data_IF_681280907804
#
_entry.id   IF_681280907804
#
_cell.length_a   1.000
_cell.length_b   1.000
_cell.length_c   1.000
_cell.angle_alpha   90.00
_cell.angle_beta   90.00
_cell.angle_gamma   90.00
#
_symmetry.space_group_name_H-M   'P 1'
#
loop_
_entity.id
_entity.type
_entity.pdbx_description
1 polymer ?
#
# COMPACT_ATOMS: atom_id res chain seq x y z
N UNK A 1 31.78 -43.33 -3.16
CA UNK A 1 31.65 -43.65 -1.30
C UNK A 1 30.32 -44.61 -1.57
N UNK A 2 30.68 -45.75 -0.67
CA UNK A 2 30.34 -47.18 -0.32
C UNK A 2 28.48 -46.72 0.00
N UNK A 3 27.73 -47.22 -0.98
CA UNK A 3 26.66 -47.40 -0.95
C UNK A 3 25.73 -47.72 0.68
N UNK A 4 26.68 -47.90 1.61
CA UNK A 4 26.27 -48.09 3.20
C UNK A 4 26.49 -46.38 3.87
N UNK A 5 27.11 -45.50 3.07
CA UNK A 5 27.12 -44.14 3.49
C UNK A 5 25.78 -43.43 3.13
N UNK A 6 25.65 -43.91 1.58
CA UNK A 6 24.53 -42.99 1.47
C UNK A 6 23.04 -43.75 2.10
N UNK A 7 23.10 -44.78 2.37
CA UNK A 7 22.21 -45.01 2.91
C UNK A 7 21.92 -44.61 4.59
N UNK A 8 23.21 -44.66 4.58
CA UNK A 8 23.54 -43.84 6.45
C UNK A 8 22.69 -42.26 6.37
N UNK A 9 23.33 -41.61 4.90
CA UNK A 9 22.60 -40.56 4.84
C UNK A 9 21.11 -40.12 4.45
N UNK A 10 20.60 -41.48 4.16
CA UNK A 10 19.45 -41.14 3.80
C UNK A 10 18.59 -41.55 4.87
N UNK A 11 18.69 -42.62 5.81
CA UNK A 11 18.28 -43.33 7.28
C UNK A 11 18.34 -41.59 8.22
N UNK A 12 19.73 -41.13 8.12
CA UNK A 12 20.04 -39.79 8.79
C UNK A 12 18.68 -38.74 8.54
N UNK A 13 18.48 -38.44 7.19
CA UNK A 13 17.78 -37.33 7.00
C UNK A 13 16.11 -37.54 6.93
N UNK A 14 15.80 -39.09 6.93
CA UNK A 14 14.30 -39.38 7.58
C UNK A 14 14.27 -39.46 8.70
N UNK A 15 15.16 -39.70 9.84
CA UNK A 15 15.30 -39.75 11.08
C UNK A 15 14.89 -37.98 11.79
N UNK A 16 16.05 -37.27 11.15
CA UNK A 16 15.57 -36.22 11.48
C UNK A 16 14.02 -35.35 11.03
N UNK A 17 13.95 -35.66 9.78
CA UNK A 17 12.16 -35.50 9.11
C UNK A 17 11.15 -36.04 9.95
N UNK A 18 11.19 -37.18 10.69
CA UNK A 18 10.63 -37.84 11.34
C UNK A 18 9.99 -37.27 13.40
N UNK A 19 11.21 -36.43 13.59
CA UNK A 19 11.13 -36.12 14.94
C UNK A 19 10.42 -34.60 14.54
N UNK A 20 9.16 -34.37 14.49
CA UNK A 20 8.23 -33.15 13.87
C UNK A 20 7.42 -33.78 15.55
N UNK A 21 7.96 -32.97 16.27
CA UNK A 21 6.93 -32.96 17.68
C UNK A 21 5.93 -32.35 16.93
N UNK A 22 4.42 -32.85 17.16
CA UNK A 22 3.15 -32.21 17.03
C UNK A 22 2.63 -31.14 17.80
N UNK A 23 3.42 -29.70 16.79
CA UNK A 23 2.91 -28.74 17.78
C UNK A 23 1.32 -28.24 16.94
N UNK A 24 0.30 -28.03 18.18
CA UNK A 24 -0.81 -27.79 18.26
C UNK A 24 -1.06 -26.22 18.36
N UNK A 25 -1.12 -25.96 16.66
CA UNK A 25 -1.55 -24.64 16.55
C UNK A 25 -2.88 -23.33 17.64
N UNK A 26 -2.29 -22.90 18.91
CA UNK A 26 -3.00 -22.43 19.41
C UNK A 26 -3.32 -20.76 19.42
N UNK A 27 -4.27 -20.24 19.37
CA UNK A 27 -4.57 -18.59 19.10
C UNK A 27 -3.82 -17.62 19.47
N UNK A 28 -3.24 -16.64 18.16
CA UNK A 28 -2.11 -15.85 18.39
C UNK A 28 -0.83 -15.88 18.37
N UNK A 29 -0.93 -16.41 17.14
CA UNK A 29 0.68 -16.36 15.95
C UNK A 29 1.69 -17.48 17.20
N UNK A 30 1.22 -18.00 17.77
CA UNK A 30 2.16 -18.81 18.79
C UNK A 30 3.08 -19.85 17.86
N UNK A 31 2.03 -20.14 16.64
CA UNK A 31 3.20 -21.28 15.29
C UNK A 31 4.23 -20.48 14.93
N UNK A 32 4.18 -19.39 14.69
CA UNK A 32 5.10 -18.05 13.87
C UNK A 32 6.31 -18.01 15.06
N UNK A 33 5.98 -17.68 16.51
CA UNK A 33 6.43 -17.56 17.64
C UNK A 33 7.55 -18.46 17.52
N UNK A 34 6.93 -19.89 17.83
CA UNK A 34 7.62 -21.57 17.79
C UNK A 34 8.39 -21.80 17.18
N UNK A 35 7.99 -21.21 15.56
CA UNK A 35 9.26 -21.34 14.65
C UNK A 35 10.67 -20.70 14.35
N UNK A 36 10.37 -19.51 15.33
CA UNK A 36 11.52 -18.80 15.90
C UNK A 36 12.38 -19.57 16.30
N UNK A 37 12.15 -19.95 17.37
CA UNK A 37 12.56 -20.55 18.66
C UNK A 37 13.26 -22.08 18.83
N UNK A 38 12.77 -22.75 17.31
CA UNK A 38 13.51 -24.10 16.94
C UNK A 38 14.76 -23.75 16.37
N UNK A 39 15.44 -24.75 16.63
CA UNK A 39 16.58 -24.53 15.68
C UNK A 39 16.49 -25.05 14.25
N UNK A 40 16.23 -25.82 13.94
CA UNK A 40 15.04 -26.29 12.63
C UNK A 40 14.52 -24.93 12.36
N UNK A 41 13.84 -24.60 12.33
CA UNK A 41 12.82 -23.00 12.02
C UNK A 41 13.92 -21.78 11.85
N UNK A 42 14.93 -21.73 13.12
CA UNK A 42 15.96 -20.84 12.54
C UNK A 42 16.65 -20.73 11.44
N UNK A 43 17.23 -22.14 10.92
CA UNK A 43 17.47 -22.78 9.73
C UNK A 43 16.89 -22.31 8.73
N UNK A 44 15.13 -22.97 8.61
CA UNK A 44 14.24 -22.45 7.76
C UNK A 44 14.01 -21.02 7.22
N UNK A 45 14.00 -20.26 7.79
CA UNK A 45 14.22 -18.58 8.32
C UNK A 45 15.23 -18.40 7.73
N UNK A 46 16.55 -18.89 8.05
CA UNK A 46 17.64 -18.26 7.29
C UNK A 46 17.52 -18.54 6.02
N UNK A 47 17.49 -19.49 5.27
CA UNK A 47 17.43 -20.00 4.19
C UNK A 47 16.36 -19.16 3.21
N UNK A 48 15.11 -19.54 3.72
CA UNK A 48 13.82 -18.32 3.46
C UNK A 48 14.32 -16.67 3.29
N UNK A 49 15.03 -16.43 4.35
CA UNK A 49 15.47 -14.90 3.68
C UNK A 49 16.61 -14.47 2.87
N UNK A 50 17.71 -15.91 2.99
CA UNK A 50 18.65 -15.44 1.98
C UNK A 50 18.03 -15.54 0.42
N UNK A 51 16.99 -16.28 0.25
CA UNK A 51 16.25 -16.50 -0.82
C UNK A 51 15.60 -15.53 -1.56
N UNK A 52 14.89 -15.02 -0.05
CA UNK A 52 13.90 -13.38 -0.35
C UNK A 52 14.76 -11.95 -0.55
N UNK A 53 15.83 -12.14 0.26
CA UNK A 53 16.63 -10.97 0.27
C UNK A 53 17.21 -10.12 -0.69
N UNK A 54 17.33 -11.11 -2.00
CA UNK A 54 17.94 -10.37 -3.08
C UNK A 54 16.59 -9.85 -3.82
N UNK A 55 14.99 -10.26 -3.78
CA UNK A 55 14.07 -9.71 -4.22
C UNK A 55 13.66 -8.12 -3.61
N UNK A 56 13.51 -8.52 -2.18
CA UNK A 56 13.05 -7.52 -1.31
C UNK A 56 14.05 -6.21 -1.52
N UNK A 57 15.76 -6.26 -1.90
CA UNK A 57 16.47 -5.30 -1.72
C UNK A 57 16.51 -4.78 -3.37
N UNK A 58 15.97 -5.52 -4.47
CA UNK A 58 15.99 -5.37 -5.78
C UNK A 58 14.50 -4.35 -5.94
N UNK A 59 13.64 -4.68 -5.11
CA UNK A 59 12.51 -3.65 -4.76
C UNK A 59 12.46 -2.41 -4.22
N UNK A 60 13.50 -2.52 -3.24
CA UNK A 60 13.82 -1.38 -2.63
C UNK A 60 14.44 -0.36 -3.26
N UNK A 61 15.91 -0.79 -4.55
CA UNK A 61 16.47 -0.05 -4.87
C UNK A 61 15.60 0.34 -6.03
N UNK A 62 14.80 -0.35 -6.53
CA UNK A 62 13.81 0.30 -7.74
C UNK A 62 13.11 1.46 -7.09
N UNK A 63 12.16 1.50 -6.19
CA UNK A 63 11.66 2.10 -5.57
C UNK A 63 12.39 3.29 -5.28
N UNK A 64 13.77 3.60 -4.73
CA UNK A 64 14.32 4.47 -4.24
C UNK A 64 15.25 5.32 -5.66
N UNK A 65 15.23 4.69 -6.55
CA UNK A 65 15.50 5.33 -8.06
C UNK A 65 14.60 5.70 -8.72
N UNK A 66 13.47 5.14 -8.59
CA UNK A 66 12.39 5.78 -9.12
C UNK A 66 12.02 7.15 -8.69
N UNK A 67 11.88 7.41 -6.94
CA UNK A 67 11.84 8.45 -6.42
C UNK A 67 12.90 9.60 -6.69
N UNK A 68 14.14 9.17 -6.72
CA UNK A 68 15.03 10.11 -6.68
C UNK A 68 15.00 10.52 -8.27
N UNK A 69 14.55 10.02 -9.34
CA UNK A 69 14.07 10.31 -10.68
C UNK A 69 12.90 11.32 -10.98
N UNK A 70 12.03 10.88 -10.21
CA UNK A 70 10.96 11.66 -10.03
C UNK A 70 11.02 13.00 -9.18
N UNK A 71 11.77 13.10 -8.46
CA UNK A 71 12.31 14.28 -7.46
C UNK A 71 13.12 15.01 -8.22
N UNK A 72 14.04 14.58 -9.07
CA UNK A 72 15.21 15.56 -10.19
C UNK A 72 13.75 15.96 -10.91
N UNK A 73 12.96 14.96 -11.66
CA UNK A 73 12.37 16.20 -12.89
C UNK A 73 11.31 16.99 -12.12
N UNK A 74 10.94 16.64 -10.42
CA UNK A 74 10.09 17.95 -10.53
C UNK A 74 10.89 19.12 -10.05
N UNK A 75 12.04 18.87 -9.41
CA UNK A 75 13.02 20.25 -8.93
C UNK A 75 13.21 20.91 -10.60
N UNK A 76 13.25 20.36 -11.79
CA UNK A 76 13.36 21.09 -12.77
C UNK A 76 11.98 21.70 -13.50
N UNK A 77 11.02 21.20 -13.12
CA UNK A 77 9.55 21.72 -13.85
C UNK A 77 9.06 22.51 -12.70
N UNK A 78 9.46 22.61 -10.98
CA UNK A 78 9.60 23.38 -10.32
C UNK A 78 9.58 24.44 -10.32
N UNK A 79 10.78 24.96 -11.26
CA UNK A 79 11.57 26.45 -11.73
C UNK A 79 10.69 27.25 -12.55
N UNK A 80 9.58 26.64 -13.31
CA UNK A 80 8.82 27.15 -14.03
C UNK A 80 7.47 27.10 -14.06
N UNK A 81 7.21 25.72 -13.11
CA UNK A 81 5.66 25.82 -12.23
C UNK A 81 5.66 25.51 -11.09
N UNK A 82 5.18 26.48 -9.96
CA UNK A 82 5.33 26.19 -8.39
C UNK A 82 4.76 25.36 -8.18
N UNK A 83 3.51 24.48 -9.06
CA UNK A 83 2.98 23.56 -8.17
C UNK A 83 3.51 22.06 -8.36
N UNK A 84 4.26 21.88 -9.34
CA UNK A 84 5.60 20.72 -9.33
C UNK A 84 6.68 20.60 -9.03
N UNK A 85 6.52 22.17 -7.56
CA UNK A 85 7.79 21.86 -6.75
C UNK A 85 7.47 21.02 -5.46
N UNK A 86 8.18 19.86 -5.37
CA UNK A 86 8.04 18.57 -4.88
C UNK A 86 7.58 19.46 -2.91
N UNK A 87 8.00 20.68 -2.73
CA UNK A 87 7.46 20.72 -1.27
C UNK A 87 6.25 21.45 -1.43
N UNK A 88 5.74 21.66 -2.10
CA UNK A 88 4.50 22.25 -2.34
C UNK A 88 3.33 20.88 -2.68
N UNK A 89 3.70 19.99 -3.55
CA UNK A 89 3.62 19.07 -3.77
C UNK A 89 2.93 17.69 -2.77
N UNK A 90 4.12 17.60 -2.13
CA UNK A 90 3.83 16.58 -0.85
C UNK A 90 2.93 17.61 0.27
N UNK A 91 3.23 19.45 0.24
CA UNK A 91 1.73 19.38 1.08
C UNK A 91 0.47 19.19 0.32
N UNK A 92 0.53 19.74 -0.72
CA UNK A 92 -0.94 19.20 -1.51
C UNK A 92 -1.59 17.77 -1.97
N UNK A 93 -0.79 16.62 -1.51
CA UNK A 93 -1.27 15.61 -1.70
C UNK A 93 -1.19 15.01 -0.22
N UNK A 94 -0.78 15.66 0.67
CA UNK A 94 -1.41 15.13 2.26
C UNK A 94 -2.46 15.83 2.44
N UNK A 95 -2.81 16.98 1.82
CA UNK A 95 -4.16 17.94 1.89
C UNK A 95 -4.83 16.64 1.75
N UNK A 96 -4.84 16.58 0.43
CA UNK A 96 -5.86 15.80 -0.88
C UNK A 96 -6.27 14.51 0.08
N UNK A 97 -5.00 13.68 0.28
CA UNK A 97 -5.29 12.41 1.37
C UNK A 97 -6.43 12.49 2.49
N UNK A 98 -5.62 13.26 3.21
CA UNK A 98 -6.55 13.88 4.35
C UNK A 98 -8.25 14.43 3.56
N UNK A 99 -8.56 14.94 2.76
CA UNK A 99 -9.51 15.56 2.78
C UNK A 99 -10.68 14.45 2.41
N UNK A 100 -9.98 13.40 1.50
CA UNK A 100 -10.80 12.01 1.01
C UNK A 100 -10.90 11.80 2.19
N UNK A 101 -10.17 10.98 2.58
CA UNK A 101 -10.55 10.03 3.70
C UNK A 101 -11.53 10.77 4.68
N UNK A 102 -11.57 12.19 4.71
CA UNK A 102 -13.00 12.62 5.87
C UNK A 102 -13.92 12.86 5.10
N UNK A 103 -14.05 13.06 3.79
CA UNK A 103 -15.19 12.60 2.72
C UNK A 103 -15.73 11.15 2.92
N UNK A 104 -14.72 10.59 3.33
CA UNK A 104 -15.46 8.90 2.98
C UNK A 104 -16.32 8.48 4.53
N UNK A 105 -15.34 8.94 5.41
CA UNK A 105 -16.13 9.00 6.80
C UNK A 105 -17.41 9.26 6.90
N UNK A 106 -17.35 10.78 6.17
CA UNK A 106 -18.68 11.41 6.28
C UNK A 106 -19.88 10.80 5.38
N UNK A 107 -19.17 9.71 4.63
CA UNK A 107 -20.30 9.71 3.03
C UNK A 107 -20.94 10.31 2.17
N UNK A 108 -20.14 11.93 2.40
CA UNK A 108 -20.06 12.88 1.32
C UNK A 108 -19.15 13.30 0.46
N UNK A 109 -18.80 12.63 -0.61
CA UNK A 109 -18.09 13.27 -1.37
C UNK A 109 -17.95 14.64 -2.22
N UNK A 110 -19.05 15.11 -1.72
CA UNK A 110 -19.07 16.64 -2.34
C UNK A 110 -18.34 17.99 -1.44
N UNK A 111 -18.11 17.19 -0.07
CA UNK A 111 -16.93 17.87 0.27
C UNK A 111 -15.69 17.35 -0.07
N UNK A 112 -15.05 16.92 -0.93
CA UNK A 112 -13.87 16.85 -1.87
C UNK A 112 -13.78 16.81 -3.20
N UNK A 113 -14.96 17.70 -3.57
CA UNK A 113 -15.16 17.61 -4.88
C UNK A 113 -13.83 18.37 -6.10
N UNK A 114 -13.27 19.45 -5.42
CA UNK A 114 -12.30 20.13 -5.74
C UNK A 114 -11.04 19.35 -5.64
N UNK A 115 -10.78 18.05 -5.21
CA UNK A 115 -9.47 17.42 -4.69
C UNK A 115 -9.70 16.14 -5.32
N UNK A 116 -10.78 15.64 -6.27
CA UNK A 116 -10.75 14.59 -7.03
C UNK A 116 -11.24 14.49 -8.41
N UNK A 117 -10.74 13.95 -9.17
CA UNK A 117 -10.99 13.94 -10.58
C UNK A 117 -12.96 14.15 -11.01
N UNK A 118 -13.24 14.61 -11.89
CA UNK A 118 -14.77 14.03 -12.33
C UNK A 118 -14.76 12.38 -12.53
N UNK A 119 -13.88 12.11 -13.62
CA UNK A 119 -14.19 10.28 -14.15
C UNK A 119 -13.71 9.78 -11.87
N UNK A 120 -13.24 10.23 -11.76
CA UNK A 120 -12.97 9.46 -9.89
C UNK A 120 -13.83 9.40 -9.05
N UNK A 121 -14.68 11.03 -9.20
CA UNK A 121 -15.95 11.18 -8.44
C UNK A 121 -17.12 9.96 -8.74
N UNK A 122 -17.25 9.97 -9.89
CA UNK A 122 -18.03 9.66 -10.87
C UNK A 122 -18.58 8.01 -10.64
N UNK A 123 -16.96 7.43 -10.49
CA UNK A 123 -16.48 6.04 -10.35
C UNK A 123 -17.32 5.57 -8.84
N UNK A 124 -16.60 6.27 -7.99
CA UNK A 124 -16.45 5.73 -6.74
C UNK A 124 -18.49 6.35 -5.95
N UNK A 125 -18.86 7.04 -6.40
CA UNK A 125 -20.35 7.43 -6.15
C UNK A 125 -21.08 6.29 -6.38
N UNK A 126 -20.78 5.94 -8.11
CA UNK A 126 -22.01 4.29 -8.90
C UNK A 126 -21.22 3.48 -8.16
N UNK A 127 -20.04 3.04 -8.02
CA UNK A 127 -19.76 1.38 -7.75
C UNK A 127 -19.83 1.24 -6.33
N UNK A 128 -19.31 2.14 -5.43
CA UNK A 128 -19.20 1.56 -3.96
C UNK A 128 -19.87 2.55 -3.18
N UNK A 129 -20.66 3.46 -3.03
CA UNK A 129 -21.36 4.58 -2.11
C UNK A 129 -23.41 4.17 -2.11
N UNK A 130 -23.24 3.79 -3.54
CA UNK A 130 -24.59 3.89 -3.73
C UNK A 130 -25.24 2.06 -3.20
N UNK A 131 -24.26 1.19 -3.89
CA UNK A 131 -24.15 -0.24 -3.52
C UNK A 131 -24.04 0.02 -1.38
N UNK A 132 -23.35 0.32 -0.90
CA UNK A 132 -23.53 0.36 0.42
C UNK A 132 -24.30 1.19 1.03
N UNK A 133 -24.58 2.12 0.72
CA UNK A 133 -26.45 2.70 1.01
C UNK A 133 -27.39 1.49 0.96
N UNK A 134 -27.37 1.26 -0.43
CA UNK A 134 -28.36 0.18 -0.36
C UNK A 134 -28.62 -0.81 0.71
N UNK A 135 -27.19 -1.35 1.13
CA UNK A 135 -27.29 -2.75 1.86
C UNK A 135 -26.94 -2.83 3.20
N UNK A 136 -27.26 -0.77 3.55
CA UNK A 136 -27.50 -0.34 4.99
C UNK A 136 -25.86 -0.27 5.84
N UNK A 137 -25.13 -0.43 4.75
CA UNK A 137 -23.33 -0.40 5.38
C UNK A 137 -23.26 1.15 5.54
N UNK A 138 -22.29 1.35 6.25
CA UNK A 138 -21.61 2.43 6.55
C UNK A 138 -19.75 2.33 6.48
N UNK A 139 -19.15 3.00 6.02
CA UNK A 139 -17.88 3.46 5.98
C UNK A 139 -17.22 3.67 7.13
N UNK A 140 -16.34 3.23 7.89
CA UNK A 140 -16.03 3.66 9.28
C UNK A 140 -14.36 4.23 8.07
N UNK A 141 -13.74 5.05 8.37
CA UNK A 141 -12.78 5.46 8.12
C UNK A 141 -11.74 6.62 8.93
N UNK A 142 -10.91 6.40 9.09
CA UNK A 142 -9.71 7.71 9.85
C UNK A 142 -8.52 7.25 10.01
N UNK A 143 -8.03 8.38 9.37
CA UNK A 143 -6.21 8.57 9.30
C UNK A 143 -5.80 8.88 10.65
N UNK A 144 -4.73 8.62 11.46
CA UNK A 144 -4.03 8.96 12.77
C UNK A 144 -3.07 9.65 11.99
N UNK A 145 -2.38 9.51 11.36
CA UNK A 145 -1.10 9.94 10.44
C UNK A 145 -0.53 9.82 9.11
N UNK A 146 0.30 10.21 8.27
CA UNK A 146 1.08 10.22 7.11
C UNK A 146 2.19 9.65 7.41
N UNK A 147 2.76 8.13 7.24
CA UNK A 147 4.09 8.19 7.56
C UNK A 147 4.65 8.40 6.16
N UNK A 148 4.56 8.58 5.40
CA UNK A 148 5.82 8.76 4.24
C UNK A 148 4.86 9.13 2.55
N UNK A 149 5.07 10.00 1.73
CA UNK A 149 5.05 10.45 0.77
C UNK A 149 6.00 10.24 -0.35
N UNK A 150 5.60 9.34 -1.56
CA UNK A 150 7.17 9.16 -2.27
C UNK A 150 6.49 8.83 -3.54
N UNK A 151 7.01 10.02 -4.53
CA UNK A 151 6.58 10.39 -5.81
C UNK A 151 7.48 9.13 -6.68
N UNK A 152 6.43 8.06 -7.07
CA UNK A 152 7.30 6.73 -7.94
C UNK A 152 7.44 6.81 -9.53
N UNK A 153 6.15 7.64 -9.39
CA UNK A 153 5.99 7.95 -11.57
C UNK A 153 5.80 9.05 -11.72
N UNK A 154 6.37 10.33 -12.72
CA UNK A 154 5.62 11.47 -13.02
C UNK A 154 5.60 11.43 -14.97
N UNK A 155 4.59 11.56 -15.36
CA UNK A 155 4.09 11.92 -16.91
C UNK A 155 3.54 13.28 -17.13
N UNK A 156 4.66 13.58 -18.24
CA UNK A 156 4.21 15.39 -18.36
C UNK A 156 3.83 15.38 -19.52
N UNK A 157 2.54 15.93 -19.45
CA UNK A 157 1.79 16.58 -20.83
C UNK A 157 2.64 17.10 -21.61
N UNK A 158 2.48 17.18 -22.80
CA UNK A 158 2.95 17.89 -23.96
C UNK A 158 2.46 19.34 -24.06
N UNK A 159 1.46 19.70 -23.37
CA UNK A 159 0.68 20.68 -23.58
C UNK A 159 1.70 22.05 -22.60
N UNK A 160 1.90 23.56 -22.81
CA UNK A 160 2.60 24.19 -22.96
C UNK A 160 2.13 24.72 -21.02
N UNK A 161 1.24 24.32 -20.73
CA UNK A 161 0.63 24.59 -19.15
C UNK A 161 0.11 23.26 -18.76
N UNK A 162 1.56 22.38 -18.99
CA UNK A 162 1.58 20.90 -18.23
C UNK A 162 0.14 20.84 -17.81
N UNK A 163 -0.89 20.75 -18.29
CA UNK A 163 -2.62 20.23 -18.57
C UNK A 163 -2.28 19.13 -18.77
N UNK A 164 -3.07 17.77 -17.76
CA UNK A 164 -2.97 16.50 -17.99
C UNK A 164 -1.56 15.90 -17.68
N UNK A 165 -0.66 16.68 -17.06
CA UNK A 165 0.01 15.83 -16.40
C UNK A 165 0.04 15.00 -15.12
N UNK A 166 -0.15 13.69 -15.15
CA UNK A 166 -0.11 13.12 -13.94
C UNK A 166 1.32 12.65 -13.27
N UNK A 167 1.41 12.15 -11.92
CA UNK A 167 1.78 11.23 -10.94
C UNK A 167 1.31 10.43 -9.90
N UNK A 168 2.49 9.47 -10.22
CA UNK A 168 1.62 8.38 -8.75
C UNK A 168 2.83 8.67 -7.96
N UNK A 169 1.94 8.73 -6.43
CA UNK A 169 2.42 8.31 -5.32
C UNK A 169 2.42 7.37 -4.48
N UNK A 170 3.35 6.84 -3.71
CA UNK A 170 3.52 5.88 -2.88
C UNK A 170 2.88 6.61 -1.47
N UNK A 171 1.80 6.55 -1.07
CA UNK A 171 1.80 6.88 0.69
C UNK A 171 1.69 5.48 1.60
N UNK A 172 2.07 6.00 2.64
CA UNK A 172 2.10 4.73 3.77
C UNK A 172 1.28 6.04 4.81
N UNK A 173 0.35 5.39 5.52
CA UNK A 173 -0.44 5.89 6.35
C UNK A 173 -0.67 5.08 7.49
N UNK A 174 -1.38 5.65 8.96
CA UNK A 174 -1.82 4.67 9.74
C UNK A 174 -3.03 5.12 9.67
N UNK A 175 -3.90 4.11 9.12
CA UNK A 175 -5.17 3.73 9.01
C UNK A 175 -6.17 3.20 9.87
N UNK A 176 -7.79 3.59 9.95
CA UNK A 176 -8.66 2.54 10.80
C UNK A 176 -10.02 2.68 9.40
N UNK A 177 -9.79 1.68 8.51
CA UNK A 177 -10.82 1.45 7.89
C UNK A 177 -11.44 0.10 7.59
N UNK A 178 -13.20 0.40 8.06
CA UNK A 178 -14.01 -0.87 8.91
C UNK A 178 -15.66 -0.46 7.65
N UNK A 179 -16.24 -1.25 7.61
CA UNK A 179 -17.49 -1.33 7.19
C UNK A 179 -18.54 -2.00 7.81
N UNK A 180 -19.25 -1.37 8.21
CA UNK A 180 -20.27 -1.61 10.24
C UNK A 180 -21.47 -1.65 9.07
N UNK A 181 -22.55 -2.52 9.43
CA UNK A 181 -23.73 -2.55 9.23
C UNK A 181 -24.86 -1.89 10.42
N UNK A 182 -25.49 -0.97 9.97
CA UNK A 182 -26.00 -0.07 10.71
C UNK A 182 -27.35 -0.75 11.70
N UNK A 183 -27.87 -2.27 11.29
CA UNK A 183 -28.64 -2.24 11.87
C UNK A 183 -28.44 -3.21 13.32
N UNK A 184 -27.21 -4.07 12.91
CA UNK A 184 -26.50 -5.01 13.50
C UNK A 184 -25.30 -4.09 14.29
N UNK A 185 -24.58 -3.44 14.35
CA UNK A 185 -23.76 -2.38 14.56
C UNK A 185 -22.64 -3.68 14.37
N UNK A 186 -23.05 -4.67 13.48
CA UNK A 186 -21.57 -5.71 13.41
C UNK A 186 -20.97 -4.91 12.40
N UNK A 187 -19.32 -5.54 12.74
CA UNK A 187 -18.16 -4.92 11.69
C UNK A 187 -18.53 -6.31 10.26
N UNK A 188 -18.75 -5.96 8.89
CA UNK A 188 -18.42 -6.55 8.07
C UNK A 188 -17.36 -7.46 7.49
N UNK A 189 -16.20 -6.38 6.99
CA UNK A 189 -15.48 -6.20 6.33
C UNK A 189 -14.32 -5.00 6.99
N UNK A 190 -13.19 -5.58 7.12
CA UNK A 190 -12.11 -4.37 7.86
C UNK A 190 -11.75 -4.87 9.06
N UNK A 191 -11.25 -4.15 9.75
CA UNK A 191 -10.29 -4.01 11.29
C UNK A 191 -10.89 -2.30 11.74
N UNK A 192 -11.25 -2.43 13.23
CA UNK A 192 -11.29 -1.15 13.92
C UNK A 192 -10.34 -0.81 14.60
N UNK A 193 -8.96 -1.59 14.29
CA UNK A 193 -7.61 -0.99 14.70
C UNK A 193 -7.68 -0.32 13.60
N UNK A 194 -6.36 0.77 14.39
CA UNK A 194 -5.61 1.48 13.19
C UNK A 194 -4.20 0.37 13.08
N UNK A 195 -3.85 0.27 11.48
CA UNK A 195 -2.91 -0.07 10.89
C UNK A 195 -2.20 0.72 9.97
N UNK A 196 -0.73 0.08 9.39
CA UNK A 196 -0.25 0.80 8.65
C UNK A 196 -0.82 -0.03 6.86
N UNK A 197 -1.05 0.97 6.41
CA UNK A 197 -1.68 0.52 4.70
C UNK A 197 -0.34 1.54 4.09
N UNK A 198 -0.48 0.54 2.82
CA UNK A 198 0.34 1.36 1.65
C UNK A 198 -0.44 1.21 0.54
N UNK A 199 -0.91 2.54 -0.12
CA UNK A 199 -1.78 2.74 -1.60
C UNK A 199 -0.81 3.44 -2.67
N UNK A 200 -1.03 3.48 -3.76
CA UNK A 200 -0.56 4.56 -4.82
C UNK A 200 -2.18 4.82 -4.81
N UNK A 201 -1.19 6.44 -5.57
CA UNK A 201 -2.15 7.50 -5.49
C UNK A 201 -1.75 7.99 -6.37
N UNK A 202 -2.88 7.87 -7.34
CA UNK A 202 -2.39 8.64 -9.07
C UNK A 202 -3.11 10.09 -9.03
N UNK A 203 -2.64 10.90 -9.38
CA UNK A 203 -3.07 12.91 -9.55
C UNK A 203 -2.81 12.78 -10.67
N UNK A 204 -3.76 14.01 -11.56
CA UNK A 204 -3.55 14.14 -12.49
C UNK A 204 -3.79 16.10 -12.37
N UNK A 205 -2.74 16.84 -13.16
CA UNK A 205 -2.85 18.28 -12.98
C UNK A 205 -3.63 18.84 -13.74
N UNK A 206 -5.02 19.22 -13.39
CA UNK A 206 -6.35 19.97 -14.19
C UNK A 206 -7.16 20.79 -13.81
N UNK A 207 -7.23 22.24 -14.78
CA UNK A 207 -7.19 23.57 -14.17
C UNK A 207 -6.45 23.95 -13.22
N UNK A 208 -4.89 24.45 -13.49
CA UNK A 208 -4.20 24.53 -12.24
C UNK A 208 -3.90 24.21 -11.12
N UNK A 209 -4.35 22.88 -10.52
CA UNK A 209 -4.17 22.21 -9.53
C UNK A 209 -4.17 20.59 -9.74
N UNK A 210 -3.57 20.17 -8.64
CA UNK A 210 -3.96 18.36 -8.64
C UNK A 210 -4.70 17.90 -8.27
N UNK A 211 -5.51 17.23 -8.84
CA UNK A 211 -6.19 16.67 -8.02
C UNK A 211 -6.46 14.81 -8.36
N UNK A 212 -7.27 14.27 -7.09
CA UNK A 212 -6.60 12.72 -7.56
C UNK A 212 -7.55 12.10 -8.66
N UNK A 213 -6.73 10.84 -9.28
CA UNK A 213 -7.53 10.69 -10.03
C UNK A 213 -7.88 8.91 -10.21
N UNK A 214 -7.04 8.33 -9.32
CA UNK A 214 -7.42 6.83 -9.48
C UNK A 214 -6.47 6.60 -7.97
N UNK A 215 -6.84 5.26 -7.16
CA UNK A 215 -6.01 4.81 -6.01
C UNK A 215 -5.99 3.27 -6.75
N UNK A 216 -4.51 2.62 -6.42
CA UNK A 216 -4.20 1.35 -6.68
C UNK A 216 -3.78 0.71 -5.06
N UNK A 217 -3.34 -0.55 -5.08
CA UNK A 217 -3.01 -0.86 -3.95
C UNK A 217 -1.43 -0.67 -4.03
N UNK A 218 -0.99 -0.56 -2.84
CA UNK A 218 0.79 -0.04 -2.16
C UNK A 218 1.26 -1.69 -3.15
N UNK A 219 1.07 -2.81 -3.11
CA UNK A 219 1.99 -4.18 -3.68
C UNK A 219 1.90 -3.37 -5.28
N UNK A 220 1.42 -2.53 -5.91
CA UNK A 220 1.83 -2.54 -7.61
C UNK A 220 2.75 -1.21 -7.69
N UNK A 221 3.59 -1.16 -6.90
CA UNK A 221 4.49 -0.13 -6.43
C UNK A 221 5.30 0.08 -7.30
N UNK A 222 5.82 -1.55 -7.97
CA UNK A 222 7.32 -2.06 -8.67
C UNK A 222 6.89 -1.48 -10.20
N UNK A 223 4.99 -1.33 -10.65
CA UNK A 223 4.85 -1.09 -11.68
C UNK A 223 5.17 0.07 -12.18
N UNK A 224 5.02 1.07 -11.14
CA UNK A 224 5.41 2.57 -11.14
C UNK A 224 6.90 2.75 -10.96
N UNK A 225 7.36 1.99 -10.53
CA UNK A 225 8.95 2.29 -9.87
C UNK A 225 9.99 1.86 -11.13
#
# INVERSE_FOLDING_TARGET
>A
MRKSHFILLVLIVTLVFFDIDPMYAGPGGTVVKAIFKTWWGKILMSTLAIILLPLTLYVYFREFFAVKKCKKQLLQLGQRNKDFSWLNLDKNVRNIFTRVYIAWNNQDLKEASSYISHWYWQNQQLVHLNEWKKNNLKNVCKVDGIKSVKPLYLEISENENLEGSRIAFLITANIMDYMINRDTNKIVQGSNKFDDEDKIWILEYTEGQWVLDDIQDGQLSLAFA
#
